data_IF_513784970591
#
_entry.id   IF_513784970591
#
_cell.length_a   1.000
_cell.length_b   1.000
_cell.length_c   1.000
_cell.angle_alpha   90.00
_cell.angle_beta   90.00
_cell.angle_gamma   90.00
#
_symmetry.space_group_name_H-M   'P 1'
#
loop_
_entity.id
_entity.type
_entity.pdbx_description
1 polymer ?
#
# COMPACT_ATOMS: atom_id res chain seq x y z
N UNK A 1 -2.14 16.26 -8.98
CA UNK A 1 -3.44 14.98 -8.77
C UNK A 1 -3.12 14.26 -7.80
N UNK A 2 -4.38 14.26 -7.10
CA UNK A 2 -4.38 14.03 -5.66
C UNK A 2 -4.58 12.69 -5.63
N UNK A 3 -5.02 11.64 -4.08
CA UNK A 3 -5.73 10.48 -3.93
C UNK A 3 -6.20 9.88 -5.08
N UNK A 4 -7.16 10.91 -4.62
CA UNK A 4 -8.59 10.58 -5.61
C UNK A 4 -8.77 10.35 -6.57
N UNK A 5 -7.93 11.40 -7.57
CA UNK A 5 -8.14 11.18 -8.75
C UNK A 5 -6.56 9.81 -9.21
N UNK A 6 -5.96 9.66 -8.50
CA UNK A 6 -5.08 8.35 -8.58
C UNK A 6 -6.17 7.40 -8.61
N UNK A 7 -7.10 7.24 -7.80
CA UNK A 7 -7.81 6.16 -7.68
C UNK A 7 -8.71 5.96 -9.34
N UNK A 8 -9.13 6.84 -9.23
CA UNK A 8 -10.06 6.96 -10.59
C UNK A 8 -9.07 6.45 -11.55
N UNK A 9 -7.74 7.02 -12.17
CA UNK A 9 -7.14 6.06 -12.74
C UNK A 9 -6.59 5.26 -12.83
N UNK A 10 -6.51 4.36 -11.48
CA UNK A 10 -6.01 3.00 -11.28
C UNK A 10 -7.66 2.29 -11.90
N UNK A 11 -8.58 2.85 -11.14
CA UNK A 11 -10.05 1.85 -11.79
C UNK A 11 -9.93 1.94 -12.79
N UNK A 12 -9.95 2.92 -13.69
CA UNK A 12 -9.82 2.83 -14.92
C UNK A 12 -8.92 1.98 -16.16
N UNK A 13 -7.86 1.62 -15.33
CA UNK A 13 -7.05 1.14 -15.90
C UNK A 13 -7.13 -0.56 -16.05
N UNK A 14 -8.09 -0.44 -14.48
CA UNK A 14 -8.47 -2.48 -14.08
C UNK A 14 -9.72 -2.58 -15.02
N UNK A 15 -10.63 -1.63 -15.07
CA UNK A 15 -11.61 -1.73 -15.64
C UNK A 15 -11.32 -1.63 -17.65
N UNK A 16 -10.23 -1.43 -18.03
CA UNK A 16 -9.40 -1.71 -19.48
C UNK A 16 -9.40 -2.99 -19.31
N UNK A 17 -8.62 -3.77 -18.09
CA UNK A 17 -8.64 -5.10 -18.85
C UNK A 17 -9.59 -6.36 -18.52
N UNK A 18 -10.99 -5.52 -18.00
CA UNK A 18 -11.59 -6.65 -17.52
C UNK A 18 -11.63 -7.09 -16.17
N UNK A 19 -10.76 -6.72 -15.71
CA UNK A 19 -10.54 -7.29 -14.39
C UNK A 19 -11.64 -7.42 -13.53
N UNK A 20 -12.81 -6.38 -13.50
CA UNK A 20 -13.54 -6.22 -12.86
C UNK A 20 -14.59 -7.46 -12.96
N UNK A 21 -14.86 -7.76 -14.57
CA UNK A 21 -15.74 -8.74 -14.81
C UNK A 21 -16.06 -10.09 -14.39
N UNK A 22 -17.41 -10.10 -14.09
CA UNK A 22 -17.61 -11.35 -13.14
C UNK A 22 -16.68 -12.48 -13.60
N UNK A 23 -16.74 -12.45 -14.46
CA UNK A 23 -15.68 -13.19 -15.61
C UNK A 23 -14.45 -13.78 -15.26
N UNK A 24 -13.70 -12.55 -14.73
CA UNK A 24 -12.56 -12.47 -14.56
C UNK A 24 -11.88 -13.39 -14.10
N UNK A 25 -10.53 -13.74 -14.96
CA UNK A 25 -9.55 -14.96 -13.94
C UNK A 25 -8.52 -14.21 -12.82
N UNK A 26 -8.89 -13.06 -12.49
CA UNK A 26 -8.22 -11.95 -11.76
C UNK A 26 -9.29 -11.39 -10.98
N UNK A 27 -9.81 -12.28 -9.97
CA UNK A 27 -11.06 -10.99 -9.24
C UNK A 27 -10.54 -10.36 -8.50
N UNK A 28 -10.96 -9.43 -8.09
CA UNK A 28 -10.10 -8.13 -7.25
C UNK A 28 -11.01 -8.08 -6.28
N UNK A 29 -11.03 -9.28 -5.59
CA UNK A 29 -11.48 -8.96 -4.29
C UNK A 29 -10.62 -8.36 -3.31
N UNK A 30 -11.05 -8.08 -1.68
CA UNK A 30 -10.05 -7.12 -1.06
C UNK A 30 -9.02 -8.43 -0.64
N UNK A 31 -9.56 -9.57 -0.53
CA UNK A 31 -8.39 -10.91 -0.05
C UNK A 31 -7.85 -10.94 -1.06
N UNK A 32 -7.91 -11.28 -2.60
CA UNK A 32 -7.03 -11.29 -3.55
C UNK A 32 -6.12 -10.19 -3.63
N UNK A 33 -6.43 -8.75 -3.42
CA UNK A 33 -5.91 -7.53 -3.38
C UNK A 33 -5.00 -7.49 -2.25
N UNK A 34 -5.54 -8.20 -1.10
CA UNK A 34 -4.34 -7.99 -0.39
C UNK A 34 -3.29 -8.94 -0.40
N UNK A 35 -3.37 -10.06 -1.02
CA UNK A 35 -2.21 -10.99 -1.34
C UNK A 35 -1.35 -10.58 -1.96
N UNK A 36 -1.81 -9.64 -3.14
CA UNK A 36 -0.81 -8.98 -4.19
C UNK A 36 -0.06 -8.03 -3.55
N UNK A 37 -0.78 -7.15 -2.72
CA UNK A 37 0.08 -6.05 -2.41
C UNK A 37 1.29 -6.57 -1.63
N UNK A 38 1.06 -7.68 -0.48
CA UNK A 38 2.10 -8.10 0.08
C UNK A 38 3.23 -8.69 -1.16
N UNK A 39 2.69 -9.19 -2.19
CA UNK A 39 3.95 -9.86 -3.00
C UNK A 39 4.77 -8.69 -3.71
N UNK A 40 3.83 -7.50 -3.94
CA UNK A 40 4.62 -6.56 -4.23
C UNK A 40 5.37 -5.61 -3.04
N UNK A 41 5.27 -5.68 -2.58
CA UNK A 41 5.81 -5.47 -1.11
C UNK A 41 7.48 -6.31 -0.58
N UNK A 42 6.76 -7.50 -1.02
CA UNK A 42 8.06 -8.21 -0.87
C UNK A 42 9.14 -8.24 -1.80
N UNK A 43 8.90 -7.61 -3.10
CA UNK A 43 9.53 -7.29 -4.07
C UNK A 43 10.35 -6.15 -3.86
N UNK A 44 9.55 -4.99 -3.46
CA UNK A 44 10.89 -4.12 -2.61
C UNK A 44 11.86 -4.24 -1.67
N UNK A 45 11.23 -5.24 -0.66
CA UNK A 45 12.62 -5.76 -0.14
C UNK A 45 13.58 -6.16 -0.68
N UNK A 46 13.19 -7.26 -1.86
CA UNK A 46 14.44 -7.98 -2.68
C UNK A 46 15.55 -7.40 -3.15
N UNK A 47 15.33 -6.06 -3.26
CA UNK A 47 16.42 -4.89 -3.61
C UNK A 47 17.45 -5.23 -2.68
N UNK A 48 16.75 -5.43 -1.50
CA UNK A 48 18.14 -5.06 -0.58
C UNK A 48 18.38 -6.44 0.20
N UNK A 49 18.10 -7.34 -0.44
CA UNK A 49 18.17 -9.14 0.10
C UNK A 49 20.06 -8.98 0.23
N UNK A 50 20.91 -8.52 -0.56
CA UNK A 50 22.01 -9.13 -0.17
C UNK A 50 23.35 -7.79 -0.07
N UNK A 51 22.39 -7.09 -0.05
CA UNK A 51 23.19 -5.54 0.46
C UNK A 51 22.04 -4.51 1.02
N UNK A 52 23.10 -3.60 2.21
CA UNK A 52 22.15 -2.62 2.49
C UNK A 52 21.93 -1.39 1.99
N UNK A 53 22.77 -1.31 0.48
CA UNK A 53 22.33 0.09 -0.45
C UNK A 53 21.64 -0.26 -1.46
N UNK A 54 20.65 0.91 -1.64
CA UNK A 54 19.96 0.47 -3.16
C UNK A 54 20.44 0.90 -4.17
N UNK A 55 20.39 -0.30 -5.23
CA UNK A 55 20.95 0.02 -6.46
C UNK A 55 20.61 0.46 -7.86
N UNK A 56 19.17 0.45 -7.28
CA UNK A 56 18.42 0.35 -9.18
C UNK A 56 16.98 1.27 -8.01
N UNK A 57 17.27 2.54 -8.55
CA UNK A 57 16.60 3.55 -7.78
C UNK A 57 15.04 3.28 -8.54
N UNK A 58 15.42 3.48 -10.05
CA UNK A 58 13.68 3.40 -11.16
C UNK A 58 13.20 2.12 -10.64
N UNK A 59 13.62 0.97 -10.61
CA UNK A 59 13.15 -0.50 -10.42
C UNK A 59 12.21 -0.16 -9.15
N UNK A 60 12.79 0.39 -8.05
CA UNK A 60 12.56 0.51 -6.41
C UNK A 60 11.14 1.27 -6.83
N UNK A 61 11.52 2.37 -7.40
CA UNK A 61 10.10 3.28 -7.87
C UNK A 61 8.96 2.70 -8.61
N UNK A 62 9.27 1.48 -9.35
CA UNK A 62 8.38 0.96 -10.35
C UNK A 62 7.68 0.31 -9.03
N UNK A 63 8.50 -0.56 -8.36
CA UNK A 63 7.41 -1.78 -7.37
C UNK A 63 6.91 -0.68 -5.99
N UNK A 64 7.76 0.17 -5.67
CA UNK A 64 6.57 1.31 -4.57
C UNK A 64 5.26 1.90 -5.59
N UNK A 65 5.34 2.01 -6.68
CA UNK A 65 4.06 2.63 -7.39
C UNK A 65 3.27 1.40 -7.69
N UNK A 66 3.73 0.15 -7.70
CA UNK A 66 2.58 -0.70 -7.64
C UNK A 66 2.36 -1.31 -6.38
N UNK A 67 2.68 -1.56 -5.53
CA UNK A 67 2.36 -0.98 -3.72
C UNK A 67 1.35 -0.16 -3.68
N UNK A 68 1.55 1.12 -4.32
CA UNK A 68 0.29 2.26 -4.14
C UNK A 68 -0.19 1.61 -5.32
N UNK A 69 -0.52 1.39 -5.85
CA UNK A 69 -1.70 1.25 -6.56
C UNK A 69 -2.93 0.53 -6.18
N UNK A 70 -2.14 -1.09 -5.64
CA UNK A 70 -2.93 -1.88 -5.12
C UNK A 70 -3.35 -1.53 -3.64
N UNK A 71 -2.76 -0.24 -2.98
CA UNK A 71 -3.04 0.13 -1.42
C UNK A 71 -4.40 0.81 -1.96
N UNK A 72 -4.26 1.81 -3.06
CA UNK A 72 -5.67 2.62 -3.45
C UNK A 72 -6.10 1.36 -3.95
N UNK A 73 -6.51 0.74 -4.79
CA UNK A 73 -7.53 -0.68 -4.62
C UNK A 73 -7.95 -1.25 -3.33
N UNK A 74 -7.53 -1.62 -2.60
CA UNK A 74 -8.07 -2.46 -1.98
C UNK A 74 -8.63 -1.32 -0.71
N UNK A 75 -8.14 -0.12 -0.59
CA UNK A 75 -8.88 0.80 -0.24
C UNK A 75 -10.50 0.88 -0.63
N UNK A 76 -10.33 0.98 -2.08
CA UNK A 76 -11.76 1.65 -2.68
C UNK A 76 -12.28 0.14 -2.34
N UNK A 77 -12.18 -0.95 -3.00
CA UNK A 77 -13.17 -1.91 -3.10
C UNK A 77 -14.02 -2.08 -1.79
N UNK A 78 -12.91 -1.52 -0.60
CA UNK A 78 -13.70 -2.05 0.65
C UNK A 78 -14.20 -0.71 1.34
N UNK A 79 -14.57 0.31 0.37
CA UNK A 79 -15.16 1.05 0.92
C UNK A 79 -14.19 2.20 2.15
N UNK A 80 -13.23 2.23 1.91
CA UNK A 80 -12.31 3.34 2.67
C UNK A 80 -12.21 4.38 2.10
N UNK A 81 -12.07 5.58 2.86
CA UNK A 81 -11.60 6.56 2.40
C UNK A 81 -10.43 6.76 3.21
N UNK A 82 -8.92 6.88 2.05
CA UNK A 82 -7.98 6.03 2.07
C UNK A 82 -7.18 7.49 2.96
N UNK A 83 -7.50 8.64 2.61
CA UNK A 83 -6.84 9.96 2.25
C UNK A 83 -7.44 10.58 3.90
N UNK A 84 -8.64 10.28 3.83
CA UNK A 84 -9.45 10.29 5.62
C UNK A 84 -8.44 9.66 6.64
N UNK A 85 -8.60 8.14 6.24
CA UNK A 85 -7.62 7.61 7.00
C UNK A 85 -6.61 7.91 7.49
N UNK A 86 -5.35 7.95 6.70
CA UNK A 86 -4.08 8.47 6.75
C UNK A 86 -4.32 9.83 7.73
N UNK A 87 -5.19 11.01 7.32
CA UNK A 87 -5.06 11.96 8.10
C UNK A 87 -5.42 11.53 9.55
N UNK A 88 -6.08 11.09 9.94
CA UNK A 88 -6.65 10.29 11.38
C UNK A 88 -5.64 10.01 11.77
N UNK A 89 -5.02 8.92 11.25
CA UNK A 89 -3.71 8.10 11.11
C UNK A 89 -2.67 9.13 12.15
N UNK A 90 -2.46 10.04 11.18
CA UNK A 90 -1.46 10.76 11.88
C UNK A 90 -1.47 11.55 12.75
N UNK A 91 -2.85 12.00 12.90
CA UNK A 91 -3.45 13.22 14.30
C UNK A 91 -3.13 11.83 14.86
N UNK A 92 -3.59 10.81 15.13
CA UNK A 92 -3.63 10.01 16.40
C UNK A 92 -1.96 9.41 16.93
N UNK A 93 -1.37 9.37 15.87
CA UNK A 93 0.15 9.00 16.34
C UNK A 93 0.74 10.89 16.45
N UNK A 94 0.88 11.79 16.51
CA UNK A 94 1.25 12.77 16.69
C UNK A 94 0.91 13.42 17.87
N UNK A 95 -0.05 12.79 18.74
CA UNK A 95 -1.11 12.76 19.94
C UNK A 95 -0.13 12.14 20.94
N UNK A 96 0.74 10.64 20.43
CA UNK A 96 0.64 9.68 20.94
C UNK A 96 2.26 10.26 21.78
N UNK A 97 2.46 9.42 22.85
CA UNK A 97 3.48 10.07 23.85
C UNK A 97 4.56 9.27 23.39
N UNK A 98 5.73 9.41 22.66
CA UNK A 98 6.56 8.51 22.27
C UNK A 98 7.12 8.25 23.07
N UNK A 99 7.94 7.60 23.59
CA UNK A 99 9.14 6.91 24.59
C UNK A 99 10.29 6.64 24.18
N UNK A 100 10.53 7.70 23.91
CA UNK A 100 12.31 7.55 22.95
C UNK A 100 13.18 6.20 23.58
N UNK A 101 13.65 6.34 25.06
CA UNK A 101 14.46 5.84 25.46
C UNK A 101 13.59 3.98 25.43
N UNK A 102 12.92 3.68 25.86
CA UNK A 102 11.95 2.51 25.77
C UNK A 102 11.39 2.08 24.55
N UNK A 103 11.39 2.81 24.11
CA UNK A 103 10.30 2.55 22.74
C UNK A 103 10.94 1.63 22.54
N UNK A 104 10.63 0.95 22.16
CA UNK A 104 10.52 -0.77 21.22
C UNK A 104 10.02 -0.28 19.95
N UNK A 105 10.83 -0.62 19.49
CA UNK A 105 10.74 -0.60 17.80
C UNK A 105 9.63 -1.67 17.81
N UNK A 106 9.70 -2.29 18.07
CA UNK A 106 8.45 -3.50 18.11
C UNK A 106 7.29 -3.07 18.15
N UNK A 107 7.15 -2.47 19.09
CA UNK A 107 5.53 -2.07 19.72
C UNK A 107 5.63 -1.03 18.38
N UNK A 108 6.43 -0.59 17.72
CA UNK A 108 5.59 0.08 17.13
C UNK A 108 5.20 0.04 16.01
N UNK A 109 5.91 -0.94 15.77
CA UNK A 109 5.50 -1.99 14.34
C UNK A 109 4.34 -2.75 14.25
N UNK A 110 3.89 -2.86 16.17
CA UNK A 110 2.57 -3.52 15.99
C UNK A 110 2.13 -2.64 14.73
N UNK A 111 1.77 -2.03 14.71
CA UNK A 111 0.78 -1.23 14.02
C UNK A 111 -0.23 -0.93 14.70
N UNK A 112 -0.66 -1.21 16.14
CA UNK A 112 -1.14 -0.75 16.71
C UNK A 112 -1.35 0.40 16.52
N UNK A 113 -0.47 0.92 15.79
CA UNK A 113 -0.32 2.29 15.88
C UNK A 113 -1.72 3.08 15.88
#
# INVERSE_FOLDING_TARGET
MDIKELTEAMHNFVHSKGWYEPDSKRPQTPRNLAISLSLEANEALEHFQWQGELKDKDELASELADVTLYLLQLASVSGIDLEQAILKKLETNASREWNTESDDSSRRVSGKG
#
